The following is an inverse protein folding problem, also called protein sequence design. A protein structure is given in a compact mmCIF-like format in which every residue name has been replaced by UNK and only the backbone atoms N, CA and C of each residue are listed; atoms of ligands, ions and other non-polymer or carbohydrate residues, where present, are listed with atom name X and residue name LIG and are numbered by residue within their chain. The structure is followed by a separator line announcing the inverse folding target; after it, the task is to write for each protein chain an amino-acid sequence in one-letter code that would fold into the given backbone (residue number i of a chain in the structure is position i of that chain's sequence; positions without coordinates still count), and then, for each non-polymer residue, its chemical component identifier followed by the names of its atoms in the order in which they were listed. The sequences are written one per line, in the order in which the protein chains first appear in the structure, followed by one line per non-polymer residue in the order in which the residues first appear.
data_IF_677285143139
#
_entry.id   IF_677285143139
#
_cell.length_a   1.000
_cell.length_b   1.000
_cell.length_c   1.000
_cell.angle_alpha   90.00
_cell.angle_beta   90.00
_cell.angle_gamma   90.00
#
_symmetry.space_group_name_H-M   'P 1'
#
loop_
_entity.id
_entity.type
_entity.pdbx_description
1 polymer ?
#
# COMPACT_ATOMS: atom_id res chain seq x y z
N UNK A 1 -0.52 0.19 19.86
CA UNK A 1 -1.43 -0.91 19.11
C UNK A 1 -1.88 -2.27 19.55
N UNK A 2 -3.01 -2.56 19.76
CA UNK A 2 -3.30 -3.57 20.52
C UNK A 2 -4.19 -4.83 19.78
N UNK A 3 -4.12 -5.68 19.66
CA UNK A 3 -4.77 -7.12 19.41
C UNK A 3 -5.64 -7.60 20.13
N UNK A 4 -7.07 -7.67 19.98
CA UNK A 4 -8.20 -8.12 20.44
C UNK A 4 -8.48 -9.37 19.77
N UNK A 5 -9.15 -10.43 20.55
CA UNK A 5 -10.02 -11.39 19.91
C UNK A 5 -11.20 -10.95 19.53
N UNK A 6 -12.21 -11.52 18.52
CA UNK A 6 -13.15 -11.03 18.66
C UNK A 6 -14.23 -12.33 18.03
N UNK A 7 -15.55 -12.28 18.06
CA UNK A 7 -15.80 -13.22 17.32
C UNK A 7 -16.38 -13.31 16.05
N UNK A 8 -15.84 -13.52 15.14
CA UNK A 8 -16.35 -13.57 13.36
C UNK A 8 -18.06 -13.63 13.33
N UNK A 9 -18.30 -12.91 12.35
CA UNK A 9 -19.29 -12.26 11.82
C UNK A 9 -20.24 -13.43 11.60
N UNK A 10 -21.37 -13.72 11.75
CA UNK A 10 -22.08 -15.24 11.45
C UNK A 10 -21.73 -15.33 9.89
N UNK A 11 -22.44 -13.94 9.29
CA UNK A 11 -22.76 -14.04 7.57
C UNK A 11 -20.98 -13.38 7.01
N UNK A 12 -20.31 -13.20 7.38
CA UNK A 12 -19.14 -12.28 6.99
C UNK A 12 -18.65 -12.64 5.25
N UNK A 13 -18.90 -13.85 4.97
CA UNK A 13 -18.77 -14.33 3.84
C UNK A 13 -19.58 -13.95 2.60
N UNK A 14 -21.03 -13.93 2.62
CA UNK A 14 -21.98 -13.44 2.14
C UNK A 14 -21.92 -11.72 2.16
N UNK A 15 -21.61 -11.27 2.91
CA UNK A 15 -21.07 -9.67 3.38
C UNK A 15 -19.97 -9.32 2.61
N UNK A 16 -19.09 -10.23 2.19
CA UNK A 16 -17.59 -10.02 1.54
C UNK A 16 -18.37 -10.37 -0.44
N UNK A 17 -19.11 -11.26 -0.09
CA UNK A 17 -19.35 -11.34 -1.60
C UNK A 17 -20.83 -10.57 -2.08
N UNK A 18 -21.08 -9.88 -1.32
CA UNK A 18 -22.26 -8.85 -1.57
C UNK A 18 -21.60 -7.75 -1.88
N UNK A 19 -20.35 -7.44 -1.91
CA UNK A 19 -19.46 -6.00 -1.82
C UNK A 19 -18.80 -6.40 -3.49
N UNK A 20 -19.01 -7.68 -3.68
CA UNK A 20 -17.57 -7.88 -5.02
C UNK A 20 -16.32 -8.31 -4.93
N UNK A 21 -16.27 -8.64 -3.11
CA UNK A 21 -15.16 -9.03 -2.35
C UNK A 21 -14.88 -10.25 -2.12
N UNK A 22 -14.71 -11.23 -3.63
CA UNK A 22 -14.16 -12.40 -3.82
C UNK A 22 -13.56 -13.12 -3.23
N UNK A 23 -12.37 -12.39 -3.03
CA UNK A 23 -10.91 -12.99 -2.18
C UNK A 23 -10.80 -12.66 -0.99
N UNK A 24 -11.57 -13.53 -0.27
CA UNK A 24 -11.71 -13.71 1.02
C UNK A 24 -11.60 -15.28 1.45
N UNK A 25 -11.76 -16.40 1.00
CA UNK A 25 -11.35 -17.88 1.28
C UNK A 25 -10.76 -18.51 0.77
N UNK A 26 -9.31 -18.01 -0.14
CA UNK A 26 -8.29 -18.31 -0.88
C UNK A 26 -7.38 -18.84 0.50
N UNK A 27 -6.43 -19.81 -0.19
CA UNK A 27 -5.75 -20.85 0.40
C UNK A 27 -5.27 -20.90 1.98
N UNK A 28 -5.97 -21.32 2.50
CA UNK A 28 -5.56 -21.63 4.27
C UNK A 28 -6.62 -19.98 4.98
N UNK A 29 -5.93 -19.68 5.91
CA UNK A 29 -6.74 -18.69 6.55
C UNK A 29 -5.93 -17.29 5.53
N UNK A 30 -7.00 -17.05 5.03
CA UNK A 30 -6.84 -15.48 4.27
C UNK A 30 -7.62 -14.31 4.52
N UNK A 31 -8.49 -14.01 5.09
CA UNK A 31 -9.59 -13.42 5.66
C UNK A 31 -9.61 -13.93 7.04
N UNK A 32 -9.70 -13.28 8.14
CA UNK A 32 -9.50 -13.21 9.27
C UNK A 32 -10.51 -12.41 10.43
N UNK A 33 -11.52 -12.75 10.70
CA UNK A 33 -12.24 -11.56 11.64
C UNK A 33 -11.88 -12.17 13.21
N UNK A 34 -11.44 -13.23 13.24
CA UNK A 34 -11.51 -13.45 14.87
C UNK A 34 -10.33 -12.88 15.83
N UNK A 35 -10.07 -11.83 14.76
CA UNK A 35 -8.86 -11.12 15.71
C UNK A 35 -9.43 -9.16 15.11
N UNK A 36 -9.23 -8.06 15.92
CA UNK A 36 -8.84 -7.50 15.73
C UNK A 36 -7.62 -5.92 15.83
N UNK A 37 -7.17 -5.19 15.25
CA UNK A 37 -6.45 -4.17 16.03
C UNK A 37 -7.29 -2.67 17.03
N UNK A 38 -6.86 -2.68 17.87
CA UNK A 38 -7.21 -1.47 18.36
C UNK A 38 -6.20 -0.40 18.14
N UNK A 39 -6.51 1.02 18.14
CA UNK A 39 -5.42 1.74 18.33
C UNK A 39 -5.78 3.32 18.73
N UNK A 40 -5.31 4.00 19.87
CA UNK A 40 -5.54 5.15 20.12
C UNK A 40 -5.43 6.02 18.95
N UNK A 41 -6.15 7.52 19.05
CA UNK A 41 -5.51 8.70 18.25
C UNK A 41 -4.41 9.17 18.11
N UNK A 42 -3.83 9.16 19.37
CA UNK A 42 -2.43 9.05 19.28
C UNK A 42 -1.51 8.25 18.03
N UNK A 43 -1.71 7.25 18.15
CA UNK A 43 -1.20 5.97 17.69
C UNK A 43 -1.32 6.10 16.24
N UNK A 44 -2.72 6.21 15.66
CA UNK A 44 -3.32 6.77 14.35
C UNK A 44 -2.53 7.91 13.86
N UNK A 45 -2.21 8.99 14.53
CA UNK A 45 -1.85 10.11 13.95
C UNK A 45 -0.16 9.70 13.68
N UNK A 46 0.58 9.12 14.59
CA UNK A 46 1.90 8.55 14.89
C UNK A 46 2.13 7.99 13.30
N UNK A 47 1.18 6.94 12.60
CA UNK A 47 1.50 6.02 11.41
C UNK A 47 1.05 6.90 10.46
N UNK A 48 0.20 7.71 10.52
CA UNK A 48 -0.24 8.96 9.69
C UNK A 48 1.09 9.80 9.25
N UNK A 49 1.76 10.38 10.17
CA UNK A 49 3.22 10.91 9.70
C UNK A 49 4.33 10.35 9.55
N UNK A 50 4.55 9.32 10.30
CA UNK A 50 5.38 8.55 9.45
C UNK A 50 5.39 7.92 8.38
N UNK A 51 4.08 7.48 7.82
CA UNK A 51 3.65 7.52 6.31
C UNK A 51 3.79 8.35 5.51
N UNK A 52 3.69 9.41 5.40
CA UNK A 52 3.30 10.74 5.03
C UNK A 52 4.83 11.08 4.19
N UNK A 53 5.26 10.87 6.06
CA UNK A 53 6.65 11.13 5.33
C UNK A 53 7.68 10.60 4.25
N UNK A 54 7.60 8.73 4.97
CA UNK A 54 8.00 8.23 4.11
C UNK A 54 7.48 7.81 2.65
N UNK A 55 6.13 8.40 2.44
CA UNK A 55 5.86 8.89 0.83
C UNK A 55 6.81 9.78 -0.19
N UNK A 56 6.83 10.74 1.05
CA UNK A 56 7.81 11.84 0.66
C UNK A 56 9.12 11.70 0.30
N UNK A 57 9.65 10.88 1.47
CA UNK A 57 11.03 10.64 1.09
C UNK A 57 11.25 9.05 -0.41
N UNK A 58 9.92 8.45 -0.67
CA UNK A 58 10.08 7.82 -1.79
C UNK A 58 9.94 8.71 -3.11
N UNK A 59 9.34 9.94 -3.00
CA UNK A 59 9.06 10.53 -3.76
C UNK A 59 10.63 11.72 -4.61
N UNK A 60 11.02 12.11 -3.27
CA UNK A 60 12.49 12.71 -3.49
C UNK A 60 13.78 11.76 -4.11
N UNK A 61 13.36 10.27 -3.60
CA UNK A 61 14.53 9.46 -4.12
C UNK A 61 14.12 8.89 -6.02
N UNK A 62 12.76 8.79 -5.83
CA UNK A 62 13.02 9.08 -7.34
C UNK A 62 12.85 10.31 -8.04
N UNK A 63 12.73 11.64 -7.84
CA UNK A 63 13.35 12.55 -8.31
C UNK A 63 14.97 12.73 -8.22
N UNK A 64 15.11 11.94 -7.80
CA UNK A 64 17.01 11.99 -7.17
C UNK A 64 17.60 11.44 -8.34
N UNK A 65 16.87 9.98 -8.75
CA UNK A 65 17.38 9.05 -9.57
C UNK A 65 17.38 9.43 -11.21
N UNK A 66 16.30 9.49 -11.08
CA UNK A 66 15.58 10.56 -12.26
C UNK A 66 16.41 11.66 -12.62
N UNK A 67 16.95 12.65 -12.09
CA UNK A 67 17.45 14.03 -12.58
C UNK A 67 18.75 13.42 -12.64
N UNK A 68 19.80 12.07 -12.11
CA UNK A 68 21.00 11.69 -12.54
C UNK A 68 21.00 10.61 -13.09
N UNK A 69 20.22 9.94 -14.00
CA UNK A 69 20.16 9.15 -15.07
C UNK A 69 20.47 7.84 -14.10
N UNK A 70 20.25 7.31 -12.91
CA UNK A 70 20.26 6.31 -12.22
C UNK A 70 19.50 5.11 -12.47
N UNK A 71 18.45 5.69 -13.49
CA UNK A 71 17.37 4.31 -13.69
C UNK A 71 17.95 3.14 -13.94
N UNK A 72 19.30 3.03 -14.31
CA UNK A 72 19.54 1.40 -14.59
C UNK A 72 20.15 0.81 -12.84
N UNK A 73 20.43 0.99 -11.75
CA UNK A 73 20.76 0.93 -11.12
C UNK A 73 19.55 0.51 -10.56
N UNK A 74 18.26 0.60 -11.06
CA UNK A 74 17.39 -0.10 -10.30
C UNK A 74 16.62 -1.36 -11.31
N UNK A 75 17.43 -1.81 -12.24
CA UNK A 75 17.81 -2.24 -13.21
C UNK A 75 16.69 -2.40 -14.36
N UNK A 76 15.98 -0.95 -14.40
CA UNK A 76 14.93 -0.74 -15.64
C UNK A 76 15.52 -1.02 -16.59
N UNK A 77 15.00 -1.94 -17.72
CA UNK A 77 15.72 -1.86 -19.14
C UNK A 77 15.79 -0.85 -19.87
N UNK A 78 16.55 -0.31 -20.69
CA UNK A 78 16.89 0.88 -21.52
C UNK A 78 15.50 0.92 -22.09
N UNK A 79 14.63 0.27 -23.18
CA UNK A 79 13.57 0.72 -23.55
C UNK A 79 12.50 1.28 -22.64
N UNK A 80 12.32 1.22 -21.37
CA UNK A 80 11.58 1.68 -20.66
C UNK A 80 12.12 2.72 -20.01
N UNK A 81 13.09 3.49 -20.58
CA UNK A 81 14.01 4.70 -19.65
C UNK A 81 12.84 5.82 -19.87
N UNK A 82 12.59 6.04 -21.13
CA UNK A 82 11.96 7.23 -21.05
C UNK A 82 10.58 7.29 -20.90
N UNK A 83 9.89 6.36 -20.83
CA UNK A 83 8.67 6.35 -20.69
C UNK A 83 8.42 6.30 -18.99
N UNK A 84 9.31 5.95 -18.58
CA UNK A 84 9.56 6.15 -16.55
C UNK A 84 9.97 7.61 -16.65
N UNK A 85 10.76 8.60 -17.37
CA UNK A 85 10.58 9.59 -17.00
C UNK A 85 9.68 10.31 -17.67
N UNK A 86 9.46 10.29 -18.34
CA UNK A 86 7.87 10.68 -18.89
C UNK A 86 6.87 10.88 -18.02
N UNK A 87 6.87 9.80 -17.50
CA UNK A 87 5.51 9.75 -16.73
C UNK A 87 5.72 10.74 -15.39
N UNK A 88 6.95 10.72 -14.71
CA UNK A 88 7.46 11.45 -13.46
C UNK A 88 7.28 12.81 -13.85
N UNK A 89 7.80 13.19 -15.06
CA UNK A 89 7.76 14.81 -15.62
C UNK A 89 6.29 15.18 -15.99
N UNK A 90 5.37 14.41 -16.08
CA UNK A 90 4.46 14.85 -16.35
C UNK A 90 3.32 14.42 -15.01
N UNK A 91 3.97 14.13 -13.95
CA UNK A 91 3.38 14.28 -12.74
C UNK A 91 2.27 13.46 -12.58
N UNK A 92 1.54 11.83 -13.32
CA UNK A 92 1.13 10.95 -13.37
C UNK A 92 0.97 11.04 -11.66
N UNK A 93 -0.77 10.52 -11.66
CA UNK A 93 -1.14 10.30 -10.06
C UNK A 93 -0.70 8.89 -9.94
N UNK A 94 0.05 9.06 -8.88
CA UNK A 94 -0.07 7.35 -8.04
C UNK A 94 -1.59 7.01 -8.20
N UNK A 95 -1.45 5.43 -8.63
CA UNK A 95 -2.48 4.70 -8.56
C UNK A 95 -2.80 4.50 -7.01
#
# INVERSE_FOLDING_TARGET
MERLEAEPRPNWREDCESVGFGFHSMDGVYWDEAHCYRFTADEIDELEAATRELCKLSLDAVEHVVKRDRLSQLAIPPRFVDYVKASWTSQQPAL
#
